data_IF_195733929392
#
_entry.id   IF_195733929392
#
_cell.length_a   1.000
_cell.length_b   1.000
_cell.length_c   1.000
_cell.angle_alpha   90.00
_cell.angle_beta   90.00
_cell.angle_gamma   90.00
#
_symmetry.space_group_name_H-M   'P 1'
#
loop_
_entity.id
_entity.type
_entity.pdbx_description
1 polymer ?
#
# COMPACT_ATOMS: atom_id res chain seq x y z
N UNK A 1 -9.85 -2.45 11.27
CA UNK A 1 -10.36 -1.02 10.71
C UNK A 1 -10.57 -2.08 9.59
N UNK A 2 -12.29 -1.49 8.72
CA UNK A 2 -12.52 -2.65 7.34
C UNK A 2 -12.64 -1.09 6.20
N UNK A 3 -13.42 -1.41 5.73
CA UNK A 3 -12.99 -0.46 4.09
C UNK A 3 -13.72 0.57 4.50
N UNK A 4 -14.88 0.40 5.41
CA UNK A 4 -16.45 1.44 5.34
C UNK A 4 -15.20 2.21 6.07
N UNK A 5 -14.73 1.95 7.28
CA UNK A 5 -14.35 2.99 8.84
C UNK A 5 -12.75 3.74 7.74
N UNK A 6 -12.29 2.71 6.61
CA UNK A 6 -11.11 4.05 6.08
C UNK A 6 -11.78 5.17 5.04
N UNK A 7 -12.95 4.39 4.79
CA UNK A 7 -13.63 5.49 3.64
C UNK A 7 -14.24 6.68 4.58
N UNK A 8 -15.19 6.37 5.70
CA UNK A 8 -15.18 7.63 6.27
C UNK A 8 -14.21 8.50 6.76
N UNK A 9 -13.32 7.83 7.42
CA UNK A 9 -12.11 9.37 8.08
C UNK A 9 -11.23 9.43 6.78
N UNK A 10 -10.65 8.72 5.86
CA UNK A 10 -10.09 9.14 4.58
C UNK A 10 -10.63 9.67 3.43
N UNK A 11 -12.04 9.01 3.17
CA UNK A 11 -12.83 9.35 2.08
C UNK A 11 -12.46 8.51 0.90
N UNK A 12 -12.15 8.73 -0.13
CA UNK A 12 -12.17 8.24 -1.48
C UNK A 12 -10.72 8.31 -1.91
N UNK A 13 -10.15 6.70 -2.23
CA UNK A 13 -8.90 6.46 -2.76
C UNK A 13 -8.11 7.49 -4.01
N UNK A 14 -7.31 8.01 -4.33
CA UNK A 14 -6.88 8.34 -5.52
C UNK A 14 -6.60 7.20 -6.53
N UNK A 15 -6.33 6.50 -6.04
CA UNK A 15 -6.01 4.96 -6.68
C UNK A 15 -6.19 3.57 -6.08
N UNK A 16 -6.71 2.49 -6.61
CA UNK A 16 -6.68 1.44 -5.92
C UNK A 16 -6.20 0.67 -6.59
N UNK A 17 -5.74 -0.46 -6.38
CA UNK A 17 -4.60 -1.69 -6.80
C UNK A 17 -5.07 -2.79 -6.26
N UNK A 18 -6.07 -3.56 -7.11
CA UNK A 18 -6.98 -4.82 -6.77
C UNK A 18 -5.74 -6.07 -6.77
N UNK A 19 -5.49 -7.16 -6.48
CA UNK A 19 -4.82 -8.03 -7.22
C UNK A 19 -5.80 -9.64 -5.98
N UNK A 20 -5.12 -10.86 -6.76
CA UNK A 20 -6.18 -11.84 -5.87
C UNK A 20 -5.81 -12.23 -4.77
N UNK A 21 -4.69 -12.02 -4.02
CA UNK A 21 -3.98 -11.76 -2.76
C UNK A 21 -5.01 -10.71 -1.38
N UNK A 22 -4.69 -9.47 -2.25
CA UNK A 22 -4.46 -7.99 -1.89
C UNK A 22 -5.27 -6.97 -2.37
N UNK A 23 -6.06 -6.00 -1.43
CA UNK A 23 -6.17 -4.52 -2.22
C UNK A 23 -6.00 -3.37 -1.20
N UNK A 24 -5.29 -2.80 -2.21
CA UNK A 24 -4.54 -1.46 -1.81
C UNK A 24 -5.09 -0.35 -2.45
N UNK A 25 -4.86 0.87 -1.50
CA UNK A 25 -6.11 2.04 -1.21
C UNK A 25 -4.90 2.92 -1.32
N UNK A 26 -4.84 3.72 -2.24
CA UNK A 26 -3.55 4.90 -2.71
C UNK A 26 -3.80 6.20 -2.54
N UNK A 27 -3.37 7.03 -1.62
CA UNK A 27 -3.63 8.46 -1.21
C UNK A 27 -2.78 9.08 -1.09
N UNK A 28 -2.40 10.90 -1.78
CA UNK A 28 -1.59 11.98 -1.83
C UNK A 28 -2.08 12.80 -2.27
N UNK A 29 -1.70 13.85 -1.19
CA UNK A 29 -1.74 15.41 -1.95
C UNK A 29 -1.19 15.95 -2.73
N UNK A 30 -1.93 17.29 -3.58
CA UNK A 30 -1.26 17.36 -4.89
C UNK A 30 0.05 18.40 -4.04
N UNK A 31 1.19 18.62 -4.65
CA UNK A 31 2.23 19.15 -3.72
C UNK A 31 2.70 20.38 -4.32
N UNK A 32 2.85 21.45 -4.07
CA UNK A 32 3.98 22.83 -4.58
C UNK A 32 5.26 22.27 -4.90
N UNK A 33 5.47 22.88 -6.32
CA UNK A 33 7.27 22.25 -7.22
C UNK A 33 7.12 23.76 -7.58
N UNK A 34 8.05 24.41 -6.69
CA UNK A 34 8.16 25.86 -7.09
C UNK A 34 6.79 26.68 -6.82
N UNK A 35 6.50 26.80 -7.72
CA UNK A 35 4.99 27.89 -7.97
C UNK A 35 3.64 27.18 -8.75
N UNK A 36 3.88 26.03 -8.86
CA UNK A 36 2.96 25.46 -9.78
C UNK A 36 2.30 23.94 -8.78
N UNK A 37 0.69 24.01 -8.50
CA UNK A 37 0.35 23.05 -7.99
C UNK A 37 0.42 21.63 -9.29
N UNK A 38 1.31 20.50 -8.47
CA UNK A 38 1.46 19.60 -9.41
C UNK A 38 0.25 17.97 -8.74
N UNK A 39 -0.40 17.56 -9.35
CA UNK A 39 -1.22 16.17 -8.64
C UNK A 39 -0.61 15.54 -9.20
N UNK A 40 0.31 14.77 -8.76
CA UNK A 40 1.43 13.55 -9.43
C UNK A 40 1.78 12.38 -8.30
N UNK A 41 1.33 11.34 -7.89
CA UNK A 41 1.66 10.30 -7.06
C UNK A 41 3.38 9.72 -6.86
N UNK A 42 3.96 10.07 -7.80
CA UNK A 42 5.59 10.45 -7.70
C UNK A 42 6.37 11.17 -7.12
N UNK A 43 5.66 12.28 -7.52
CA UNK A 43 6.47 13.33 -6.50
C UNK A 43 5.73 14.07 -5.50
N UNK A 44 4.50 13.01 -5.00
CA UNK A 44 4.07 13.64 -3.39
C UNK A 44 4.78 12.80 -2.61
N UNK A 45 5.74 13.76 -0.96
CA UNK A 45 5.99 13.36 -0.13
C UNK A 45 5.11 12.42 1.04
N UNK A 46 3.83 12.93 0.53
CA UNK A 46 2.85 12.26 1.70
C UNK A 46 2.12 10.89 1.36
N UNK A 47 2.79 10.96 0.26
CA UNK A 47 1.96 9.34 -0.30
C UNK A 47 1.87 8.23 0.67
N UNK A 48 0.48 7.58 1.05
CA UNK A 48 -0.03 6.96 1.76
C UNK A 48 -1.11 5.43 1.31
N UNK A 49 -0.17 3.81 1.75
CA UNK A 49 -0.77 3.08 0.89
C UNK A 49 -1.09 2.11 1.89
N UNK A 50 -2.82 2.16 1.89
CA UNK A 50 -3.31 1.53 2.83
C UNK A 50 -3.52 -0.27 1.97
N UNK A 51 -3.17 -1.49 2.42
CA UNK A 51 -3.61 -2.69 2.33
C UNK A 51 -4.68 -3.75 2.68
N UNK A 52 -5.35 -4.22 2.38
CA UNK A 52 -6.55 -5.03 2.61
C UNK A 52 -6.32 -6.18 2.52
N UNK A 53 -6.69 -6.83 3.23
CA UNK A 53 -6.68 -8.79 3.20
C UNK A 53 -8.25 -8.94 3.55
N UNK A 54 -8.80 -9.72 2.67
CA UNK A 54 -10.41 -10.07 3.08
C UNK A 54 -11.09 -8.97 3.46
N UNK A 55 -10.88 -7.97 2.87
CA UNK A 55 -11.47 -6.35 3.65
C UNK A 55 -11.34 -5.79 4.42
N UNK A 56 -10.28 -6.48 5.63
CA UNK A 56 -9.57 -5.79 6.50
C UNK A 56 -7.85 -5.62 6.85
N UNK A 57 -7.97 -3.96 7.01
CA UNK A 57 -6.69 -3.37 6.82
C UNK A 57 -5.65 -4.04 7.63
N UNK A 58 -4.92 -4.57 6.67
CA UNK A 58 -3.33 -5.15 6.73
C UNK A 58 -2.10 -4.79 7.61
N UNK A 59 -1.73 -3.90 6.89
CA UNK A 59 -0.81 -2.90 6.19
C UNK A 59 -1.42 -1.53 5.87
N UNK A 60 -0.69 -0.16 6.62
CA UNK A 60 -0.55 1.27 6.10
C UNK A 60 0.25 1.71 6.48
N UNK A 61 1.29 2.72 5.69
CA UNK A 61 2.63 3.86 5.92
C UNK A 61 2.96 4.00 4.22
N UNK A 62 4.37 4.70 4.16
CA UNK A 62 4.75 4.64 2.77
C UNK A 62 5.04 3.35 2.48
N UNK A 63 4.95 2.41 1.64
CA UNK A 63 4.93 1.71 0.84
C UNK A 63 5.78 1.39 -0.43
N UNK A 64 6.92 1.34 -0.87
CA UNK A 64 7.74 1.48 -1.98
C UNK A 64 7.44 0.04 -2.63
N UNK A 65 7.58 -0.14 -3.81
CA UNK A 65 7.78 -1.14 -4.28
C UNK A 65 8.62 -1.96 -4.01
N UNK A 66 10.00 -1.70 -3.47
CA UNK A 66 10.73 -2.48 -2.60
C UNK A 66 10.70 -3.15 -1.50
N UNK A 67 9.96 -2.25 -0.45
CA UNK A 67 9.17 -2.64 0.92
C UNK A 67 9.00 -4.65 0.52
N UNK A 68 7.79 -4.27 -0.61
CA UNK A 68 7.05 -5.44 -1.11
C UNK A 68 7.44 -6.36 -1.50
N UNK A 69 8.77 -6.31 -2.19
CA UNK A 69 9.38 -7.11 -2.83
C UNK A 69 10.64 -7.80 -1.49
N UNK A 70 11.29 -7.18 -0.88
CA UNK A 70 11.35 -7.82 -0.01
C UNK A 70 10.89 -8.57 1.00
N UNK A 71 9.91 -8.33 1.53
CA UNK A 71 8.81 -8.95 2.32
C UNK A 71 8.39 -10.06 1.51
N UNK A 72 8.18 -9.80 0.27
CA UNK A 72 7.74 -11.59 -0.58
C UNK A 72 9.11 -12.22 -0.79
N UNK A 73 10.23 -11.73 -0.91
CA UNK A 73 11.50 -12.88 -0.74
C UNK A 73 11.66 -13.30 0.16
N UNK A 74 11.65 -12.69 1.46
CA UNK A 74 11.34 -13.06 3.06
C UNK A 74 10.49 -14.02 3.12
N UNK A 75 9.04 -14.11 2.52
CA UNK A 75 7.92 -14.96 2.90
C UNK A 75 8.71 -16.31 1.95
N UNK A 76 8.66 -16.11 0.98
CA UNK A 76 9.42 -17.15 0.00
C UNK A 76 10.66 -17.63 0.68
N UNK A 77 11.27 -17.42 0.83
CA UNK A 77 12.92 -18.01 2.07
C UNK A 77 12.17 -18.79 3.36
N UNK A 78 11.51 -17.89 4.12
CA UNK A 78 10.79 -18.67 5.20
C UNK A 78 9.93 -20.47 4.67
N UNK A 79 9.20 -19.86 3.49
CA UNK A 79 8.63 -21.87 3.07
C UNK A 79 9.53 -22.57 2.77
N UNK A 80 10.46 -22.25 1.88
CA UNK A 80 11.60 -23.01 1.66
C UNK A 80 12.10 -23.61 2.73
N UNK A 81 12.74 -23.39 3.99
CA UNK A 81 13.38 -23.39 4.88
C UNK A 81 12.37 -24.20 5.75
N UNK A 82 10.97 -23.97 6.19
CA UNK A 82 9.54 -24.92 6.59
C UNK A 82 9.76 -26.15 6.10
N UNK A 83 9.67 -26.10 4.17
CA UNK A 83 9.66 -27.25 3.48
C UNK A 83 10.63 -28.53 3.72
N UNK A 84 11.71 -27.72 4.04
CA UNK A 84 13.25 -28.57 4.95
C UNK A 84 13.18 -29.18 5.77
N UNK A 85 12.35 -28.50 7.19
CA UNK A 85 12.27 -29.28 8.16
C UNK A 85 11.07 -30.18 8.33
N UNK A 86 10.69 -30.66 7.48
CA UNK A 86 9.80 -31.86 7.08
C UNK A 86 10.62 -33.02 6.58
#
# INVERSE_FOLDING_TARGET
MNKNDVMDIMGSPRRTDVNQERERWIYWNKSLYGYTIIDNEQLANDRLVITFVNGKVTKWGQQTLTDDIMESSQKSAQAYAEAFKK
#
